data_IF_868373913945
#
_entry.id   IF_868373913945
#
_cell.length_a   1.000
_cell.length_b   1.000
_cell.length_c   1.000
_cell.angle_alpha   90.00
_cell.angle_beta   90.00
_cell.angle_gamma   90.00
#
_symmetry.space_group_name_H-M   'P 1'
#
loop_
_entity.id
_entity.type
_entity.pdbx_description
1 polymer ?
#
# COMPACT_ATOMS: atom_id res chain seq x y z
N UNK A 1 -4.19 -15.08 15.89
CA UNK A 1 -2.84 -14.86 16.33
C UNK A 1 -1.85 -13.87 15.65
N UNK A 2 -1.09 -13.10 16.54
CA UNK A 2 -0.32 -12.31 16.39
C UNK A 2 0.25 -11.99 15.01
N UNK A 3 -0.18 -11.04 14.23
CA UNK A 3 0.44 -9.73 13.13
C UNK A 3 1.88 -9.77 13.79
N UNK A 4 2.80 -10.15 13.40
CA UNK A 4 4.37 -9.60 14.17
C UNK A 4 4.10 -8.07 14.03
N UNK A 5 3.53 -7.82 14.61
CA UNK A 5 4.18 -5.95 15.23
C UNK A 5 5.18 -6.18 15.74
N UNK A 6 6.42 -6.07 15.11
CA UNK A 6 7.49 -5.48 15.32
C UNK A 6 7.25 -4.34 16.40
N UNK A 7 7.20 -4.06 17.93
CA UNK A 7 6.47 -3.15 18.56
C UNK A 7 7.87 -2.22 18.32
N UNK A 8 7.55 -0.96 17.12
CA UNK A 8 8.01 0.28 17.21
C UNK A 8 8.48 0.55 18.94
N UNK A 9 9.67 0.72 18.69
CA UNK A 9 10.35 1.02 19.99
C UNK A 9 9.66 2.38 20.51
N UNK A 10 9.46 1.68 22.14
CA UNK A 10 8.65 3.29 22.40
C UNK A 10 9.52 4.13 23.10
N UNK A 11 9.29 5.37 23.52
CA UNK A 11 10.12 6.55 23.23
C UNK A 11 11.28 6.03 23.90
N UNK A 12 11.75 5.45 24.99
CA UNK A 12 13.03 5.15 25.43
C UNK A 12 13.66 3.90 24.68
N UNK A 13 13.00 3.51 23.75
CA UNK A 13 13.85 2.25 22.83
C UNK A 13 14.30 3.53 21.47
N UNK A 14 13.39 4.48 20.73
CA UNK A 14 13.94 5.67 20.29
C UNK A 14 14.94 6.30 20.42
N UNK A 15 15.35 6.87 21.98
CA UNK A 15 16.11 7.44 22.02
C UNK A 15 17.51 7.19 22.17
N UNK A 16 17.40 5.60 22.60
CA UNK A 16 18.84 4.55 22.47
C UNK A 16 19.21 4.21 20.79
N UNK A 17 17.97 4.35 19.81
CA UNK A 17 18.42 4.02 18.95
C UNK A 17 19.35 4.49 17.97
N UNK A 18 20.40 4.11 17.41
CA UNK A 18 21.45 4.88 16.43
C UNK A 18 20.83 5.49 15.40
N UNK A 19 21.94 6.60 15.35
CA UNK A 19 21.74 8.41 14.41
C UNK A 19 20.87 7.71 12.95
N UNK A 20 21.91 6.61 12.31
CA UNK A 20 21.37 6.34 11.25
C UNK A 20 20.09 6.29 11.14
N UNK A 21 19.33 5.24 12.19
CA UNK A 21 17.76 5.34 11.92
C UNK A 21 17.23 6.35 11.76
N UNK A 22 17.91 7.90 11.56
CA UNK A 22 16.89 8.82 11.39
C UNK A 22 16.45 9.13 10.12
N UNK A 23 16.44 8.49 9.24
CA UNK A 23 16.54 9.00 7.63
C UNK A 23 17.63 9.76 6.97
N UNK A 24 18.53 10.37 8.14
CA UNK A 24 19.17 11.79 7.44
C UNK A 24 20.35 10.83 6.16
N UNK A 25 20.63 11.68 5.20
CA UNK A 25 21.47 11.46 4.25
C UNK A 25 22.93 11.23 5.14
N UNK A 26 23.75 10.20 4.25
CA UNK A 26 25.13 9.92 4.82
C UNK A 26 25.82 11.70 4.87
N UNK A 27 25.92 12.56 4.78
CA UNK A 27 26.40 13.74 4.49
C UNK A 27 26.39 14.52 5.89
N UNK A 28 24.94 14.65 6.48
CA UNK A 28 24.24 14.88 7.44
C UNK A 28 24.69 14.27 8.76
N UNK A 29 24.49 12.87 7.98
CA UNK A 29 24.96 11.86 9.59
C UNK A 29 26.92 12.08 9.58
N UNK A 30 27.34 12.63 8.73
CA UNK A 30 29.11 12.42 8.86
C UNK A 30 29.24 13.71 9.83
N UNK A 31 28.62 15.23 9.42
CA UNK A 31 28.14 16.28 10.35
C UNK A 31 27.91 15.95 11.72
N UNK A 32 27.07 15.46 11.89
CA UNK A 32 26.68 14.94 13.44
C UNK A 32 27.76 14.13 13.94
N UNK A 33 27.98 13.16 13.62
CA UNK A 33 29.31 12.26 14.14
C UNK A 33 30.64 12.84 14.48
N UNK A 34 30.67 14.11 13.89
CA UNK A 34 32.04 14.58 14.12
C UNK A 34 31.79 15.41 15.22
N UNK A 35 30.74 15.77 15.30
CA UNK A 35 30.29 16.43 16.58
C UNK A 35 29.62 15.75 17.58
N UNK A 36 30.21 14.64 17.95
CA UNK A 36 30.04 13.50 18.80
C UNK A 36 28.49 13.07 18.93
N UNK A 37 27.83 13.26 18.10
CA UNK A 37 26.49 12.95 18.46
C UNK A 37 26.28 11.05 18.16
N UNK A 38 25.82 10.38 18.46
CA UNK A 38 25.65 8.53 17.83
C UNK A 38 24.21 8.33 17.97
N UNK A 39 23.55 8.42 18.85
CA UNK A 39 21.63 8.50 19.07
C UNK A 39 20.54 9.21 18.26
N UNK A 40 19.51 9.07 18.76
CA UNK A 40 18.25 9.65 18.30
C UNK A 40 17.96 10.74 18.99
N UNK A 41 18.37 10.27 20.17
CA UNK A 41 18.22 11.43 21.47
C UNK A 41 19.08 12.55 21.69
N UNK A 42 20.26 12.27 21.27
CA UNK A 42 21.15 13.28 20.88
C UNK A 42 20.82 14.88 20.09
N UNK A 43 19.66 14.24 19.19
CA UNK A 43 19.06 15.13 18.16
C UNK A 43 18.15 16.26 18.98
N UNK A 44 17.93 16.04 20.36
CA UNK A 44 17.30 17.17 21.03
C UNK A 44 18.49 18.23 21.40
N UNK A 45 19.60 17.68 21.45
CA UNK A 45 21.03 18.82 21.66
C UNK A 45 20.81 19.63 20.70
N UNK A 46 21.81 20.90 21.19
CA UNK A 46 21.56 22.01 20.18
C UNK A 46 22.09 21.50 19.22
N UNK A 47 22.18 21.84 17.85
CA UNK A 47 22.87 21.07 16.55
C UNK A 47 23.78 21.62 16.35
N UNK A 48 24.81 21.33 15.78
CA UNK A 48 25.90 22.06 15.14
C UNK A 48 25.62 23.25 14.59
N UNK A 49 26.62 24.00 13.96
CA UNK A 49 25.84 25.14 13.41
C UNK A 49 25.89 24.93 11.51
N UNK A 50 26.49 23.40 11.45
CA UNK A 50 26.24 22.83 10.56
C UNK A 50 26.90 23.85 8.92
N UNK A 51 27.91 24.21 9.07
CA UNK A 51 28.68 25.45 8.04
C UNK A 51 29.07 24.25 6.99
N UNK A 52 29.02 23.17 6.68
CA UNK A 52 29.47 22.09 5.76
C UNK A 52 27.92 21.49 5.48
N UNK A 53 26.93 22.09 5.55
CA UNK A 53 25.40 21.76 4.98
C UNK A 53 25.31 22.87 4.41
N UNK A 54 24.71 22.27 2.82
CA UNK A 54 23.53 23.25 2.18
C UNK A 54 22.62 23.79 3.27
N UNK A 55 21.64 24.87 2.64
CA UNK A 55 20.66 25.27 2.97
C UNK A 55 18.75 24.24 2.97
N UNK A 56 19.13 22.96 2.94
CA UNK A 56 18.24 22.13 1.86
C UNK A 56 18.57 21.44 3.02
N UNK A 57 20.18 20.94 3.29
CA UNK A 57 20.39 19.86 4.47
C UNK A 57 20.05 20.52 5.51
N UNK A 58 20.75 21.59 6.09
CA UNK A 58 20.39 22.37 7.23
C UNK A 58 18.34 22.16 7.95
N UNK A 59 17.31 22.87 6.72
CA UNK A 59 16.11 22.59 6.67
C UNK A 59 16.00 21.02 7.28
N UNK A 60 16.31 19.71 6.56
CA UNK A 60 15.79 18.55 6.58
C UNK A 60 16.66 17.83 7.95
N UNK A 61 17.84 18.57 8.50
CA UNK A 61 18.01 18.16 9.57
C UNK A 61 16.87 19.02 11.17
N UNK A 62 16.55 20.15 10.53
CA UNK A 62 16.29 21.03 11.52
C UNK A 62 14.75 20.23 12.26
N UNK A 63 14.09 19.73 10.79
CA UNK A 63 12.74 18.76 10.73
C UNK A 63 13.15 17.76 11.44
N UNK A 64 13.48 16.77 10.78
CA UNK A 64 13.77 15.64 11.49
C UNK A 64 14.17 15.71 13.20
N UNK A 65 15.08 16.66 13.20
CA UNK A 65 15.41 16.72 14.78
C UNK A 65 14.30 17.07 15.66
N UNK A 66 13.60 17.77 15.35
CA UNK A 66 12.23 18.51 15.99
C UNK A 66 11.16 17.36 16.37
N UNK A 67 10.98 16.49 15.32
CA UNK A 67 10.45 15.55 14.86
C UNK A 67 10.66 14.29 16.01
N UNK A 68 12.30 13.91 16.32
CA UNK A 68 12.65 13.08 16.58
C UNK A 68 12.75 13.42 18.39
N UNK A 69 12.96 14.80 18.53
CA UNK A 69 12.85 15.27 20.10
C UNK A 69 11.01 14.96 20.79
N UNK A 70 10.12 15.55 19.50
CA UNK A 70 8.40 15.20 20.27
C UNK A 70 8.44 14.26 20.17
N UNK A 71 9.17 12.72 19.62
CA UNK A 71 9.14 11.16 19.70
C UNK A 71 9.66 10.75 21.04
N UNK A 72 10.84 11.13 20.79
CA UNK A 72 11.74 10.50 22.14
C UNK A 72 11.06 11.10 23.41
N UNK A 73 9.89 12.42 23.45
CA UNK A 73 8.71 12.87 24.81
C UNK A 73 7.75 11.98 24.47
N UNK A 74 7.40 10.54 23.48
CA UNK A 74 6.19 10.84 23.75
C UNK A 74 5.14 11.50 23.03
N UNK A 75 5.47 12.45 22.33
CA UNK A 75 4.45 12.88 21.81
C UNK A 75 4.78 13.57 20.30
N UNK A 76 5.09 12.12 19.71
CA UNK A 76 5.45 13.18 17.97
C UNK A 76 3.52 13.73 17.16
N UNK A 77 3.86 14.58 16.40
CA UNK A 77 3.28 15.26 15.88
C UNK A 77 2.20 14.15 14.91
N UNK A 78 0.96 14.02 14.32
CA UNK A 78 0.07 12.83 13.72
C UNK A 78 0.80 13.86 12.40
N UNK A 79 1.10 13.16 11.83
CA UNK A 79 1.34 13.16 10.47
C UNK A 79 0.25 12.58 9.27
N UNK A 80 -0.40 13.38 8.17
CA UNK A 80 -0.74 12.65 6.50
C UNK A 80 0.17 12.45 5.84
N UNK A 81 0.39 11.94 4.77
CA UNK A 81 1.26 11.07 4.16
C UNK A 81 2.25 12.68 3.47
N UNK A 82 1.56 13.57 2.76
CA UNK A 82 2.15 14.74 2.37
C UNK A 82 3.31 14.98 3.68
N UNK A 83 2.78 15.39 4.50
CA UNK A 83 3.86 15.75 5.91
C UNK A 83 4.52 14.86 5.73
N UNK A 84 4.62 13.49 5.92
CA UNK A 84 5.27 12.19 6.40
C UNK A 84 6.80 11.87 5.17
N UNK A 85 6.26 12.82 4.27
CA UNK A 85 6.96 12.58 3.25
C UNK A 85 8.12 13.65 2.87
N UNK A 86 7.39 14.48 3.54
CA UNK A 86 8.16 16.02 3.34
C UNK A 86 8.97 16.17 4.71
N UNK A 87 8.67 15.72 5.64
CA UNK A 87 9.80 15.34 6.81
C UNK A 87 10.87 14.45 6.50
N UNK A 88 10.83 13.50 5.69
CA UNK A 88 11.70 12.56 5.80
C UNK A 88 12.69 12.71 4.25
N UNK A 89 12.26 13.70 3.05
CA UNK A 89 12.76 13.67 2.05
C UNK A 89 12.97 14.95 1.70
N UNK A 90 14.36 15.35 0.98
CA UNK A 90 14.26 16.66 0.52
C UNK A 90 13.01 16.98 -0.93
N UNK A 91 12.62 17.99 -1.75
CA UNK A 91 11.84 18.08 -2.24
C UNK A 91 12.15 17.29 -3.67
N UNK A 92 13.15 17.24 -4.30
CA UNK A 92 13.48 16.66 -4.94
C UNK A 92 13.28 15.00 -5.05
N UNK A 93 13.47 14.52 -4.03
CA UNK A 93 13.47 13.01 -3.46
C UNK A 93 11.25 12.70 -3.33
N UNK A 94 11.09 13.58 -2.92
CA UNK A 94 9.70 13.28 -2.76
C UNK A 94 9.14 13.75 -3.74
N UNK A 95 9.29 14.46 -5.17
CA UNK A 95 8.43 14.84 -6.32
C UNK A 95 8.37 13.10 -6.96
N UNK A 96 10.29 12.49 -6.99
CA UNK A 96 10.14 11.57 -7.38
C UNK A 96 9.30 10.08 -6.82
N UNK A 97 9.40 10.14 -5.40
CA UNK A 97 8.03 9.27 -4.98
C UNK A 97 6.87 9.91 -5.40
N UNK A 98 6.09 11.04 -5.37
CA UNK A 98 5.06 11.10 -5.63
C UNK A 98 4.52 11.05 -6.94
N UNK A 99 5.57 11.14 -8.41
CA UNK A 99 5.34 10.87 -9.66
C UNK A 99 5.23 9.71 -10.13
N UNK A 100 6.41 8.67 -9.23
CA UNK A 100 6.49 7.49 -9.39
C UNK A 100 5.40 6.70 -8.81
N UNK A 101 4.77 6.93 -7.48
CA UNK A 101 3.19 6.20 -7.26
C UNK A 101 2.17 7.31 -7.86
N UNK A 102 2.14 7.70 -8.43
CA UNK A 102 0.99 8.58 -9.05
C UNK A 102 -0.27 9.09 -7.63
N UNK A 103 0.76 9.67 -6.59
CA UNK A 103 0.39 10.27 -5.70
C UNK A 103 -0.92 11.66 -5.97
N UNK A 104 -0.46 12.10 -7.53
CA UNK A 104 -1.47 13.42 -7.70
C UNK A 104 -2.46 12.85 -8.78
N UNK A 105 -2.59 11.14 -9.09
CA UNK A 105 -3.85 10.47 -9.90
C UNK A 105 -4.65 9.69 -8.78
N UNK A 106 -5.50 10.02 -8.60
CA UNK A 106 -6.24 9.06 -7.78
C UNK A 106 -7.49 8.38 -8.62
N UNK A 107 -7.64 8.48 -10.00
CA UNK A 107 -8.45 7.57 -10.88
C UNK A 107 -7.47 6.61 -11.45
N UNK A 108 -6.32 6.71 -11.87
CA UNK A 108 -5.36 5.76 -12.35
C UNK A 108 -5.81 4.26 -11.97
N UNK A 109 -5.44 3.54 -13.29
CA UNK A 109 -5.86 1.65 -12.82
C UNK A 109 -4.09 1.49 -12.12
N UNK A 110 -4.30 0.50 -11.58
CA UNK A 110 -2.83 0.30 -10.28
C UNK A 110 -2.00 -0.17 -11.14
N UNK A 111 -2.00 -0.76 -12.42
CA UNK A 111 -1.27 -0.87 -13.28
C UNK A 111 -0.30 -0.02 -13.79
N UNK A 112 -0.82 1.12 -13.43
CA UNK A 112 -0.92 2.51 -14.26
C UNK A 112 0.01 3.81 -13.21
N UNK A 113 -0.37 3.26 -11.72
CA UNK A 113 0.18 4.02 -10.98
C UNK A 113 1.65 3.90 -10.13
N UNK A 114 2.09 2.80 -10.12
CA UNK A 114 3.51 2.79 -10.91
C UNK A 114 4.05 2.97 -12.16
N UNK A 115 4.56 4.55 -12.29
CA UNK A 115 5.11 5.05 -13.32
C UNK A 115 6.20 3.69 -13.95
N UNK A 116 6.09 3.91 -14.96
CA UNK A 116 7.76 2.93 -15.34
C UNK A 116 8.98 4.14 -15.08
N UNK A 117 9.57 3.98 -14.73
CA UNK A 117 11.00 4.80 -14.25
C UNK A 117 11.51 5.94 -15.48
N UNK A 118 10.90 5.23 -16.83
CA UNK A 118 11.20 5.83 -18.06
C UNK A 118 10.61 7.48 -18.15
N UNK A 119 9.10 6.78 -17.47
CA UNK A 119 8.07 7.93 -17.70
C UNK A 119 8.37 9.17 -16.22
N UNK A 120 8.79 8.59 -15.25
CA UNK A 120 9.28 9.13 -13.79
C UNK A 120 10.26 10.31 -14.33
N UNK A 121 11.26 9.56 -15.13
CA UNK A 121 12.38 10.58 -15.34
C UNK A 121 12.06 11.68 -16.63
N UNK A 122 11.73 10.89 -17.59
CA UNK A 122 11.18 12.10 -18.78
C UNK A 122 10.23 13.64 -17.87
N UNK A 123 9.02 12.94 -16.95
CA UNK A 123 8.37 14.40 -16.32
C UNK A 123 9.06 14.88 -15.69
N UNK A 124 10.24 14.26 -15.10
CA UNK A 124 11.05 15.33 -13.98
C UNK A 124 12.75 15.72 -14.81
N UNK A 125 12.85 15.84 -15.76
CA UNK A 125 14.05 16.32 -17.41
C UNK A 125 15.34 15.48 -16.86
N UNK A 126 15.10 14.14 -16.20
CA UNK A 126 16.16 12.84 -15.62
C UNK A 126 15.91 12.02 -16.97
N UNK A 127 17.21 10.77 -16.90
CA UNK A 127 17.27 9.77 -17.11
C UNK A 127 16.37 8.63 -16.19
N UNK A 128 16.58 8.04 -17.11
CA UNK A 128 15.71 6.70 -16.18
C UNK A 128 16.02 6.08 -15.07
N UNK A 129 17.70 6.14 -15.04
CA UNK A 129 18.61 5.55 -14.54
C UNK A 129 19.16 6.47 -12.94
N UNK A 130 18.69 8.28 -13.21
CA UNK A 130 18.70 9.07 -12.21
C UNK A 130 17.07 8.90 -11.73
N UNK A 131 16.61 8.87 -11.92
CA UNK A 131 15.25 8.30 -11.27
C UNK A 131 15.09 7.34 -10.46
N UNK A 132 15.61 6.33 -11.34
CA UNK A 132 16.08 4.79 -10.14
C UNK A 132 17.10 5.36 -8.77
N UNK A 133 18.14 5.89 -9.03
CA UNK A 133 18.83 6.08 -7.75
C UNK A 133 18.34 6.73 -6.92
N UNK A 134 17.51 7.89 -7.67
CA UNK A 134 16.45 8.95 -6.31
C UNK A 134 15.65 8.03 -5.65
N UNK A 135 14.77 7.55 -6.24
CA UNK A 135 14.05 6.32 -5.75
C UNK A 135 14.51 5.52 -4.93
N UNK A 136 15.52 5.02 -5.44
CA UNK A 136 16.80 4.32 -4.16
C UNK A 136 17.02 4.99 -3.05
N UNK A 137 17.26 6.13 -3.00
CA UNK A 137 17.77 6.78 -2.24
C UNK A 137 16.62 7.41 -0.93
N UNK A 138 15.41 7.70 -1.55
CA UNK A 138 14.03 7.97 -0.67
C UNK A 138 13.75 6.39 -0.07
N UNK A 139 13.61 5.66 -0.57
CA UNK A 139 13.18 3.99 -0.11
C UNK A 139 14.88 3.92 0.69
N UNK A 140 15.90 4.28 0.43
CA UNK A 140 16.64 4.20 1.91
C UNK A 140 16.36 5.08 2.98
N UNK A 141 15.73 6.07 2.65
CA UNK A 141 16.09 7.14 4.00
C UNK A 141 14.65 6.41 4.78
N UNK A 142 13.32 6.25 3.57
CA UNK A 142 11.93 6.16 4.57
C UNK A 142 11.97 4.57 5.14
N UNK A 143 13.07 3.89 4.28
CA UNK A 143 12.75 2.57 5.30
C UNK A 143 13.76 2.54 6.48
N UNK A 144 14.46 3.56 7.10
CA UNK A 144 15.00 3.73 8.26
C UNK A 144 13.77 3.47 9.49
N UNK A 145 14.18 3.22 10.64
CA UNK A 145 13.10 3.44 12.01
C UNK A 145 12.63 4.29 12.41
N UNK A 146 13.05 5.18 12.67
CA UNK A 146 12.35 6.45 12.73
C UNK A 146 11.54 7.18 11.78
N UNK A 147 11.19 7.17 9.88
CA UNK A 147 10.57 7.66 9.27
C UNK A 147 9.76 6.16 9.13
N UNK A 148 9.79 4.83 9.66
CA UNK A 148 8.71 3.89 9.26
C UNK A 148 7.49 4.08 10.21
N UNK A 149 8.60 4.07 12.12
CA UNK A 149 7.34 4.85 13.04
C UNK A 149 6.62 5.74 13.05
N UNK A 150 6.99 7.12 12.51
CA UNK A 150 6.17 7.98 11.76
C UNK A 150 5.11 7.61 10.71
N UNK A 151 5.41 6.45 10.39
CA UNK A 151 4.27 6.07 9.07
C UNK A 151 3.35 4.85 9.64
N UNK A 152 3.41 4.88 11.27
CA UNK A 152 2.52 3.80 12.02
C UNK A 152 1.09 4.26 12.16
N UNK A 153 0.51 5.24 11.91
CA UNK A 153 -0.70 5.88 11.80
C UNK A 153 -1.31 5.36 10.48
N UNK A 154 -0.38 5.66 9.29
CA UNK A 154 -0.55 5.95 7.84
C UNK A 154 -0.93 4.20 7.46
N UNK A 155 0.19 3.16 8.37
CA UNK A 155 -0.28 2.16 8.33
C UNK A 155 -1.74 1.73 9.01
N UNK A 156 -1.75 1.95 9.82
CA UNK A 156 -2.93 1.71 10.56
C UNK A 156 -4.62 2.12 9.52
N UNK A 157 -4.09 3.20 9.37
CA UNK A 157 -5.40 3.77 8.71
C UNK A 157 -5.52 2.87 7.30
N UNK A 158 -4.54 2.42 6.70
CA UNK A 158 -4.19 1.19 5.35
C UNK A 158 -5.17 0.05 6.08
N UNK A 159 -4.76 -0.69 6.83
CA UNK A 159 -4.82 -1.77 7.38
C UNK A 159 -6.52 -1.86 8.06
N UNK A 160 -7.11 -0.32 8.62
CA UNK A 160 -8.43 -0.75 9.25
C UNK A 160 -9.61 -0.41 7.81
N UNK A 161 -8.81 0.11 7.13
CA UNK A 161 -9.45 0.58 5.69
C UNK A 161 -9.36 -1.14 5.12
N UNK A 162 -8.68 -1.28 5.36
CA UNK A 162 -8.78 -3.17 4.67
C UNK A 162 -9.70 -3.74 5.17
N UNK A 163 -9.23 -3.98 6.61
CA UNK A 163 -10.16 -4.69 7.44
C UNK A 163 -11.87 -4.54 7.25
N UNK A 164 -12.30 -2.95 7.69
CA UNK A 164 -13.84 -2.52 7.07
C UNK A 164 -14.23 -3.22 5.78
N UNK A 165 -13.14 -3.68 4.45
CA UNK A 165 -13.82 -3.81 4.27
C UNK A 165 -14.15 -5.44 3.99
N UNK A 166 -13.85 -5.98 4.61
CA UNK A 166 -13.08 -7.53 4.83
C UNK A 166 -11.75 -8.22 4.28
N UNK A 167 -10.87 -7.48 4.69
CA UNK A 167 -9.24 -7.67 4.27
C UNK A 167 -9.11 -7.80 3.30
N UNK A 168 -9.73 -6.83 1.73
CA UNK A 168 -9.16 -6.89 0.22
C UNK A 168 -10.00 -5.66 -0.34
N UNK A 169 -8.88 -4.63 -0.85
CA UNK A 169 -9.50 -3.65 -1.41
C UNK A 169 -8.86 -3.56 -2.86
N UNK A 170 -9.56 -3.64 -3.89
CA UNK A 170 -9.12 -3.13 -5.80
C UNK A 170 -8.95 -1.74 -5.22
N UNK A 171 -8.20 -1.47 -6.41
CA UNK A 171 -8.01 -0.11 -7.45
C UNK A 171 -9.06 0.48 -6.85
N UNK A 172 -10.31 0.68 -7.82
CA UNK A 172 -11.57 1.52 -7.88
C UNK A 172 -12.13 1.63 -6.84
N UNK A 173 -12.43 0.43 -5.84
CA UNK A 173 -13.23 0.94 -4.16
C UNK A 173 -11.86 1.72 -3.55
N UNK A 174 -10.77 1.35 -3.74
CA UNK A 174 -9.93 2.24 -2.51
C UNK A 174 -9.48 3.66 -3.14
N UNK A 175 -10.08 4.25 -4.16
CA UNK A 175 -10.20 5.50 -5.24
C UNK A 175 -11.02 6.34 -4.39
N UNK A 176 -12.08 5.50 -3.52
CA UNK A 176 -13.05 6.14 -3.00
C UNK A 176 -12.83 6.63 -1.49
N UNK A 177 -11.85 6.00 -1.25
CA UNK A 177 -11.20 6.13 0.27
C UNK A 177 -10.16 7.78 0.54
N UNK A 178 -10.72 8.77 0.34
CA UNK A 178 -10.26 10.36 0.09
C UNK A 178 -10.33 10.13 1.42
N UNK A 179 -9.60 9.91 2.63
CA UNK A 179 -9.82 10.43 3.88
C UNK A 179 -8.20 11.17 4.65
N UNK A 180 -8.29 11.95 5.52
CA UNK A 180 -7.61 12.94 6.24
C UNK A 180 -6.19 11.94 6.25
N UNK A 181 -6.00 10.54 6.36
CA UNK A 181 -4.36 10.25 6.19
C UNK A 181 -3.12 10.72 5.01
N UNK A 182 -4.12 11.02 4.03
CA UNK A 182 -3.67 10.94 2.34
C UNK A 182 -3.35 12.22 2.49
N UNK A 183 -3.73 12.90 3.04
CA UNK A 183 -3.58 14.45 3.05
C UNK A 183 -3.82 15.14 1.00
N UNK A 184 -5.27 15.02 0.57
CA UNK A 184 -5.45 14.82 -0.37
C UNK A 184 -4.46 14.05 -1.79
N UNK A 185 -3.71 13.02 -1.25
CA UNK A 185 -2.74 12.04 -2.20
C UNK A 185 -3.91 11.09 -2.67
N UNK A 186 -3.87 10.58 -3.78
CA UNK A 186 -4.18 9.36 -4.04
C UNK A 186 -4.44 7.74 -2.94
N UNK A 187 -4.98 7.42 -2.58
CA UNK A 187 -5.17 6.34 -1.49
C UNK A 187 -4.70 5.17 -2.34
N UNK A 188 -4.81 4.54 -3.50
CA UNK A 188 -4.45 4.06 -4.64
C UNK A 188 -2.62 3.89 -4.66
N UNK A 189 -2.11 5.03 -4.59
CA UNK A 189 -0.68 5.46 -4.83
C UNK A 189 -0.20 5.32 -3.07
N UNK A 190 -0.67 5.91 -2.06
CA UNK A 190 -0.71 5.46 -0.61
C UNK A 190 -0.08 4.01 -0.61
N UNK A 191 -1.62 3.23 -0.79
CA UNK A 191 -1.39 1.64 -0.48
C UNK A 191 0.17 1.17 -1.36
N UNK A 192 0.16 1.44 -2.48
CA UNK A 192 1.39 1.40 -3.30
C UNK A 192 2.73 1.32 -2.88
N UNK A 193 2.63 2.94 -2.25
CA UNK A 193 3.73 3.07 -1.71
C UNK A 193 4.11 2.50 -0.06
N UNK A 194 3.08 2.30 0.24
CA UNK A 194 3.03 1.44 1.79
C UNK A 194 3.60 -0.14 2.00
N UNK A 195 3.06 -0.85 0.74
CA UNK A 195 2.96 -2.57 0.30
C UNK A 195 4.66 -2.13 0.21
N UNK A 196 5.43 -1.47 -0.32
CA UNK A 196 6.60 -1.47 -0.83
C UNK A 196 7.42 -0.94 -0.17
N UNK A 197 7.17 -0.18 1.01
CA UNK A 197 7.88 -0.18 1.95
C UNK A 197 8.48 -0.92 3.25
N UNK A 198 7.68 -1.61 3.85
CA UNK A 198 7.23 -2.81 4.41
C UNK A 198 6.63 -4.05 3.96
N UNK A 199 7.58 -4.90 3.31
CA UNK A 199 6.60 -6.23 2.62
C UNK A 199 5.64 -6.72 3.18
N UNK A 200 5.27 -7.37 2.96
CA UNK A 200 4.21 -8.58 3.62
C UNK A 200 2.78 -7.52 5.21
N UNK A 201 3.18 -6.59 5.03
CA UNK A 201 2.44 -5.62 6.06
C UNK A 201 0.77 -5.12 5.03
N UNK A 202 1.02 -4.84 4.13
CA UNK A 202 0.08 -4.84 3.05
C UNK A 202 0.46 -5.38 1.61
N UNK A 203 -0.08 -6.38 1.16
CA UNK A 203 0.08 -7.41 0.28
C UNK A 203 -0.71 -6.89 -1.33
N UNK A 204 0.47 -6.71 -2.22
CA UNK A 204 -0.45 -6.59 -3.49
C UNK A 204 -0.31 -7.49 -3.93
N UNK A 205 -1.13 -8.02 -4.26
CA UNK A 205 -1.62 -9.09 -5.32
C UNK A 205 -3.09 -9.09 -6.37
N UNK A 206 -2.58 -9.53 -7.76
CA UNK A 206 -3.01 -9.58 -9.30
C UNK A 206 -3.99 -8.06 -9.37
N UNK A 207 -3.55 -7.28 -8.44
CA UNK A 207 -4.37 -6.02 -8.82
C UNK A 207 -5.16 -5.75 -7.51
N UNK A 208 -4.96 -6.21 -6.50
CA UNK A 208 -5.52 -5.71 -5.33
C UNK A 208 -5.13 -6.00 -4.13
N UNK A 209 -5.34 -4.88 -2.95
CA UNK A 209 -4.57 -5.01 -2.06
C UNK A 209 -5.03 -6.04 -0.70
N UNK A 210 -4.12 -6.90 -0.40
CA UNK A 210 -4.85 -7.57 1.25
C UNK A 210 -4.01 -7.26 2.31
N UNK A 211 -4.82 -7.49 3.35
CA UNK A 211 -4.08 -7.42 4.93
C UNK A 211 -3.77 -9.16 4.94
N UNK A 212 -3.58 -9.61 4.26
CA UNK A 212 -3.87 -11.61 4.24
C UNK A 212 -2.25 -11.62 3.71
N UNK A 213 -1.51 -12.45 4.01
CA UNK A 213 -0.07 -12.84 3.55
C UNK A 213 -0.62 -13.62 2.53
N UNK A 214 0.56 -13.20 1.10
CA UNK A 214 0.65 -13.56 -0.35
C UNK A 214 0.12 -15.20 0.01
N UNK A 215 0.77 -16.27 0.93
CA UNK A 215 0.85 -17.36 0.94
C UNK A 215 -0.69 -18.15 1.28
N UNK A 216 -1.50 -17.10 2.07
CA UNK A 216 -3.18 -17.39 2.51
C UNK A 216 -3.79 -17.24 0.77
N UNK A 217 -3.56 -16.06 0.57
CA UNK A 217 -4.07 -15.63 -0.74
C UNK A 217 -4.31 -16.51 -1.83
N UNK A 218 -2.97 -17.18 -2.04
CA UNK A 218 -2.79 -18.46 -2.85
C UNK A 218 -3.23 -19.52 -2.40
N UNK A 219 -3.22 -19.48 -1.29
CA UNK A 219 -4.27 -21.28 -0.91
C UNK A 219 -5.40 -20.89 -1.03
N UNK A 220 -6.03 -19.85 -0.85
CA UNK A 220 -7.56 -19.17 -1.06
C UNK A 220 -7.67 -19.27 -2.60
N UNK A 221 -7.12 -18.71 -3.83
CA UNK A 221 -7.12 -18.92 -4.98
C UNK A 221 -6.97 -19.70 -5.96
N UNK A 222 -5.89 -21.17 -5.08
CA UNK A 222 -6.06 -22.52 -5.51
C UNK A 222 -7.61 -23.10 -5.27
N UNK A 223 -8.11 -23.45 -4.18
CA UNK A 223 -8.95 -23.76 -3.73
C UNK A 223 -10.37 -23.18 -4.20
N UNK A 224 -10.18 -21.89 -4.50
CA UNK A 224 -11.58 -21.63 -5.06
C UNK A 224 -11.60 -22.08 -7.19
N UNK A 225 -10.13 -22.20 -7.22
CA UNK A 225 -10.20 -22.65 -8.89
C UNK A 225 -10.40 -24.15 -8.90
N UNK A 226 -10.36 -24.78 -8.04
CA UNK A 226 -10.10 -26.16 -8.22
C UNK A 226 -11.90 -26.26 -8.06
N UNK A 227 -12.58 -25.12 -7.00
CA UNK A 227 -14.17 -25.82 -6.74
C UNK A 227 -14.88 -25.27 -8.11
N UNK A 228 -14.20 -24.52 -8.58
CA UNK A 228 -15.06 -23.73 -9.61
C UNK A 228 -15.07 -24.93 -11.15
N UNK A 229 -13.40 -25.39 -11.42
CA UNK A 229 -13.54 -26.19 -12.04
C UNK A 229 -13.86 -27.33 -11.89
N UNK A 230 -14.42 -28.15 -11.16
CA UNK A 230 -14.52 -29.60 -10.47
C UNK A 230 -16.50 -28.94 -10.67
N UNK A 231 -17.02 -27.88 -10.75
CA UNK A 231 -18.42 -27.39 -10.87
C UNK A 231 -18.97 -27.83 -12.19
N UNK A 232 -19.99 -28.37 -12.27
CA UNK A 232 -20.40 -28.37 -13.51
C UNK A 232 -21.96 -26.92 -13.69
N UNK A 233 -22.06 -26.62 -12.87
CA UNK A 233 -22.93 -25.50 -12.89
C UNK A 233 -22.20 -24.09 -12.31
N UNK A 234 -22.71 -22.76 -11.83
CA UNK A 234 -22.54 -21.73 -11.57
C UNK A 234 -22.75 -22.40 -9.86
N UNK A 235 -21.83 -21.81 -9.07
CA UNK A 235 -21.74 -22.18 -7.81
C UNK A 235 -21.98 -20.70 -6.95
N UNK A 236 -22.86 -21.02 -5.61
CA UNK A 236 -22.46 -19.84 -4.79
C UNK A 236 -21.06 -19.45 -4.10
N UNK A 237 -20.81 -17.89 -4.19
CA UNK A 237 -19.68 -17.55 -3.55
C UNK A 237 -19.89 -18.07 -2.40
N UNK A 238 -21.07 -17.85 -1.29
CA UNK A 238 -21.02 -18.14 -0.06
C UNK A 238 -20.96 -19.27 0.52
N UNK A 239 -21.46 -20.14 -0.54
CA UNK A 239 -21.15 -21.59 -0.20
C UNK A 239 -19.67 -22.07 -0.51
N UNK A 240 -18.61 -21.57 -1.62
CA UNK A 240 -17.50 -21.91 -1.49
C UNK A 240 -16.70 -20.86 -0.06
N UNK A 241 -17.50 -19.97 0.13
CA UNK A 241 -16.65 -19.27 1.48
C UNK A 241 -16.98 -20.04 2.49
N UNK A 242 -17.85 -20.59 3.01
CA UNK A 242 -18.54 -21.39 4.17
C UNK A 242 -17.60 -22.90 4.31
N UNK A 243 -17.45 -23.41 3.01
CA UNK A 243 -16.30 -24.76 2.58
C UNK A 243 -14.65 -24.44 2.82
N UNK A 244 -14.25 -23.38 2.71
CA UNK A 244 -12.71 -23.72 2.46
C UNK A 244 -12.26 -23.56 3.81
N UNK A 245 -11.52 -24.72 3.54
CA UNK A 245 -10.78 -25.15 4.27
C UNK A 245 -9.64 -24.36 5.50
N UNK A 246 -9.39 -24.61 6.74
CA UNK A 246 -8.58 -23.85 7.89
C UNK A 246 -7.64 -23.64 6.80
N UNK A 247 -6.43 -24.39 6.36
CA UNK A 247 -5.26 -23.44 5.31
C UNK A 247 -5.36 -22.29 4.47
N UNK A 248 -6.51 -22.43 4.15
CA UNK A 248 -7.34 -21.14 2.59
C UNK A 248 -8.13 -19.71 3.73
N UNK A 249 -8.65 -20.41 4.99
CA UNK A 249 -9.46 -19.32 5.26
C UNK A 249 -8.75 -18.46 6.03
N UNK A 250 -9.35 -17.26 5.69
CA UNK A 250 -8.46 -15.68 5.87
C UNK A 250 -8.81 -15.65 7.67
N UNK A 251 -8.18 -15.10 8.22
CA UNK A 251 -8.24 -15.06 9.89
C UNK A 251 -8.83 -13.77 10.10
N UNK A 252 -9.43 -13.96 10.96
CA UNK A 252 -9.60 -12.44 11.60
C UNK A 252 -11.23 -12.11 11.26
N UNK A 253 -11.94 -12.46 9.77
CA UNK A 253 -12.64 -11.98 9.41
C UNK A 253 -14.26 -13.08 8.99
N UNK A 254 -15.34 -12.36 9.38
CA UNK A 254 -16.56 -13.03 9.80
C UNK A 254 -16.77 -13.74 8.39
N UNK A 255 -16.27 -13.63 7.02
CA UNK A 255 -16.40 -14.23 5.54
C UNK A 255 -15.67 -14.09 4.75
N UNK A 256 -15.09 -14.77 4.36
CA UNK A 256 -14.03 -15.22 2.87
C UNK A 256 -14.48 -14.48 1.89
N UNK A 257 -15.82 -14.27 1.63
CA UNK A 257 -16.58 -13.60 0.18
C UNK A 257 -15.72 -12.50 -0.22
N UNK A 258 -15.35 -11.59 0.14
CA UNK A 258 -14.66 -10.28 -0.06
C UNK A 258 -13.50 -10.79 -0.80
N UNK A 259 -12.71 -11.59 -0.27
CA UNK A 259 -11.99 -12.15 -0.95
C UNK A 259 -11.43 -13.42 -2.21
N UNK A 260 -12.95 -13.89 -2.27
CA UNK A 260 -13.16 -14.53 -3.01
C UNK A 260 -13.72 -13.85 -4.32
N UNK A 261 -14.37 -12.81 -4.11
CA UNK A 261 -15.10 -11.61 -5.64
C UNK A 261 -13.65 -11.00 -6.02
N UNK A 262 -12.69 -10.79 -5.23
CA UNK A 262 -11.48 -9.89 -5.28
C UNK A 262 -10.69 -11.06 -6.54
N UNK A 263 -10.44 -12.34 -5.91
CA UNK A 263 -10.20 -13.33 -6.81
C UNK A 263 -10.70 -13.52 -8.32
N UNK A 264 -11.78 -13.68 -7.67
CA UNK A 264 -12.37 -13.84 -9.08
C UNK A 264 -12.33 -12.85 -10.01
N UNK A 265 -12.61 -11.77 -10.10
CA UNK A 265 -12.38 -10.33 -10.63
C UNK A 265 -10.85 -10.27 -11.21
N UNK A 266 -10.06 -10.88 -10.72
CA UNK A 266 -8.93 -10.73 -11.08
C UNK A 266 -7.60 -11.87 -11.84
N UNK A 267 -8.73 -12.59 -11.98
CA UNK A 267 -8.57 -13.89 -12.64
C UNK A 267 -9.17 -14.33 -14.05
N UNK A 268 -8.47 -14.31 -15.44
CA UNK A 268 -8.78 -14.31 -16.67
C UNK A 268 -9.99 -14.69 -17.09
N UNK A 269 -10.07 -15.92 -16.55
CA UNK A 269 -10.53 -17.20 -16.67
C UNK A 269 -11.71 -17.63 -15.82
N UNK A 270 -12.09 -16.65 -14.88
CA UNK A 270 -13.47 -16.77 -14.06
C UNK A 270 -14.20 -15.98 -14.54
N UNK A 271 -15.50 -16.15 -14.06
CA UNK A 271 -16.71 -14.74 -13.70
C UNK A 271 -16.97 -14.95 -12.33
N UNK A 272 -17.29 -13.66 -12.15
CA UNK A 272 -18.53 -13.60 -10.76
C UNK A 272 -20.18 -12.70 -11.24
N UNK A 273 -21.20 -13.68 -10.90
CA UNK A 273 -22.02 -12.62 -11.12
C UNK A 273 -22.64 -11.64 -10.40
N UNK A 274 -23.60 -10.93 -10.46
CA UNK A 274 -24.11 -9.88 -9.22
C UNK A 274 -25.24 -10.48 -8.40
N UNK A 275 -25.55 -11.51 -8.20
CA UNK A 275 -26.25 -12.48 -7.33
C UNK A 275 -25.12 -13.60 -6.89
N UNK A 276 -23.86 -13.37 -7.08
CA UNK A 276 -23.14 -13.81 -5.86
C UNK A 276 -22.72 -15.14 -6.22
N UNK A 277 -22.46 -15.92 -8.07
CA UNK A 277 -22.77 -17.19 -8.12
C UNK A 277 -21.16 -16.80 -8.86
N UNK A 278 -20.50 -17.67 -8.75
CA UNK A 278 -18.93 -18.18 -9.66
C UNK A 278 -19.09 -19.66 -10.44
N UNK A 279 -17.93 -19.37 -11.21
CA UNK A 279 -17.59 -19.78 -12.51
C UNK A 279 -16.48 -19.58 -13.41
N UNK A 280 -16.18 -21.22 -14.03
CA UNK A 280 -15.02 -20.26 -15.52
C UNK A 280 -15.88 -19.80 -16.67
N UNK A 281 -15.19 -18.65 -17.19
CA UNK A 281 -15.90 -17.79 -18.12
C UNK A 281 -16.35 -18.81 -19.73
N UNK A 282 -15.22 -19.65 -19.31
CA UNK A 282 -15.44 -20.89 -20.69
C UNK A 282 -16.29 -21.94 -20.49
N UNK A 283 -16.61 -22.18 -19.61
CA UNK A 283 -17.56 -23.04 -19.26
C UNK A 283 -18.94 -22.71 -19.10
N UNK A 284 -19.29 -21.78 -18.31
CA UNK A 284 -20.26 -21.34 -17.57
C UNK A 284 -20.58 -20.39 -18.34
N UNK A 285 -20.06 -19.61 -18.95
CA UNK A 285 -20.56 -18.09 -19.73
C UNK A 285 -21.79 -18.14 -20.68
N UNK A 286 -21.83 -19.71 -21.41
CA UNK A 286 -22.92 -20.05 -22.18
C UNK A 286 -24.38 -19.80 -21.39
N UNK A 287 -23.94 -20.45 -20.50
CA UNK A 287 -25.41 -21.01 -18.88
C UNK A 287 -25.85 -19.64 -19.00
N UNK A 288 -24.97 -18.21 -18.84
CA UNK A 288 -25.66 -17.26 -17.51
C UNK A 288 -25.64 -16.39 -19.05
N UNK A 289 -25.30 -16.89 -19.93
CA UNK A 289 -25.64 -15.57 -21.01
C UNK A 289 -27.31 -16.25 -21.94
N UNK A 290 -27.71 -17.54 -21.63
CA UNK A 290 -29.03 -18.23 -21.87
C UNK A 290 -30.04 -17.68 -20.39
N UNK A 291 -29.07 -17.67 -19.50
CA UNK A 291 -30.17 -17.04 -18.30
C UNK A 291 -30.55 -15.86 -18.50
N UNK A 292 -29.34 -14.76 -19.17
CA UNK A 292 -29.50 -13.31 -19.46
C UNK A 292 -30.76 -13.21 -20.40
N UNK A 293 -30.43 -13.69 -21.49
CA UNK A 293 -31.26 -13.93 -22.63
C UNK A 293 -32.79 -14.35 -22.43
N UNK A 294 -33.31 -15.23 -21.57
CA UNK A 294 -34.39 -15.70 -21.30
C UNK A 294 -35.24 -14.98 -19.90
N UNK A 295 -34.26 -14.03 -19.73
CA UNK A 295 -34.84 -13.17 -18.31
C UNK A 295 -35.00 -11.29 -18.84
N UNK A 296 -34.08 -11.44 -19.92
CA UNK A 296 -34.52 -9.80 -21.04
C UNK A 296 -35.54 -10.47 -22.12
N UNK A 297 -35.21 -11.30 -22.65
CA UNK A 297 -36.56 -11.22 -23.75
C UNK A 297 -35.31 -10.86 -24.69
N UNK A 298 -36.27 -10.88 -26.40
CA UNK A 298 -35.56 -9.91 -27.00
C UNK A 298 -35.58 -8.35 -26.86
N UNK A 299 -34.10 -8.29 -26.64
CA UNK A 299 -33.43 -6.83 -26.28
C UNK A 299 -32.83 -6.42 -27.53
N UNK A 300 -32.74 -5.00 -27.64
CA UNK A 300 -31.56 -4.87 -28.35
C UNK A 300 -30.31 -5.39 -27.84
N UNK A 301 -28.73 -5.26 -28.56
CA UNK A 301 -27.73 -5.64 -27.53
C UNK A 301 -26.87 -4.86 -26.79
N UNK A 302 -27.86 -3.54 -27.00
CA UNK A 302 -26.79 -2.30 -26.03
C UNK A 302 -27.57 -2.89 -24.81
N UNK A 303 -28.60 -3.58 -24.36
CA UNK A 303 -29.36 -3.60 -23.17
C UNK A 303 -28.66 -4.68 -22.65
N UNK A 304 -28.32 -5.59 -23.41
CA UNK A 304 -27.18 -6.64 -23.01
C UNK A 304 -26.12 -6.45 -22.20
N UNK A 305 -25.55 -5.24 -23.08
CA UNK A 305 -23.88 -4.71 -22.95
C UNK A 305 -23.85 -4.14 -21.06
N UNK A 306 -25.28 -3.21 -20.85
CA UNK A 306 -25.20 -2.46 -19.75
C UNK A 306 -25.72 -3.86 -18.30
N UNK A 307 -26.19 -4.97 -18.93
CA UNK A 307 -26.08 -5.91 -17.53
C UNK A 307 -24.92 -6.52 -17.94
N UNK A 308 -24.48 -7.14 -18.72
CA UNK A 308 -22.94 -7.53 -18.11
C UNK A 308 -21.62 -6.28 -17.38
N UNK A 309 -21.79 -5.43 -17.86
CA UNK A 309 -21.16 -4.20 -17.07
C UNK A 309 -21.84 -3.63 -15.82
#
# INVERSE_FOLDING_TARGET
MTSARAPFPGADGLRHGALQASGLPARILAVLHASGLATLGDLCKPLPAGEKLDADDRALLSRVAAYACAACEGRPPPLNLVEWLALFLTPRLADVVHLHYGLEDPAAPLDRHEAKLRETGFKLGLTRERARQLLGLAFKALRQALPLGAADPLYRAAVDALHSAGGVLDAPALATHNGSPWGGTSPVGAFLLLSQLVPGRIVLYRGFFSEFSATRVERTEKVLHDRIAAAKSLLPISEIAASLPKSARPPGVPSAEPLLLALLRHMPDTLATRDGRAGLAGRHGAELLHETLATIGEAPLRTLVDAFN
#
